data_IF_214557886944
#
_entry.id   IF_214557886944
#
_cell.length_a   1.000
_cell.length_b   1.000
_cell.length_c   1.000
_cell.angle_alpha   90.00
_cell.angle_beta   90.00
_cell.angle_gamma   90.00
#
_symmetry.space_group_name_H-M   'P 1'
#
loop_
_entity.id
_entity.type
_entity.pdbx_description
1 polymer ?
#
# COMPACT_ATOMS: atom_id res chain seq x y z
N UNK A 1 -24.69 21.67 -11.51
CA UNK A 1 -25.27 21.11 -11.77
C UNK A 1 -25.49 19.42 -11.85
N UNK A 2 -26.14 18.63 -11.23
CA UNK A 2 -25.45 17.24 -11.19
C UNK A 2 -25.59 17.01 -12.56
N UNK A 3 -24.65 15.69 -13.10
CA UNK A 3 -24.31 15.08 -14.88
C UNK A 3 -25.47 14.41 -13.94
N UNK A 4 -25.99 13.72 -15.78
CA UNK A 4 -27.21 13.00 -15.71
C UNK A 4 -26.62 11.89 -15.15
N UNK A 5 -27.31 11.11 -14.12
CA UNK A 5 -26.94 9.86 -13.81
C UNK A 5 -26.17 9.94 -12.36
N UNK A 6 -25.92 11.06 -11.58
CA UNK A 6 -25.38 11.58 -10.35
C UNK A 6 -25.97 11.86 -9.23
N UNK A 7 -25.95 10.94 -7.98
CA UNK A 7 -26.34 11.72 -6.88
C UNK A 7 -24.87 12.57 -5.94
N UNK A 8 -25.11 13.60 -5.68
CA UNK A 8 -24.39 14.53 -4.89
C UNK A 8 -25.23 14.62 -3.86
N UNK A 9 -23.98 14.06 -2.44
CA UNK A 9 -24.90 13.96 -1.13
C UNK A 9 -23.51 15.17 -0.63
N UNK A 10 -24.40 16.53 -0.19
CA UNK A 10 -23.62 17.61 0.28
C UNK A 10 -23.14 18.67 -0.91
N UNK A 11 -22.31 19.73 -0.52
CA UNK A 11 -21.57 20.53 -0.86
C UNK A 11 -19.77 20.81 -0.16
N UNK A 12 -19.36 22.19 -0.33
CA UNK A 12 -18.56 22.76 0.22
C UNK A 12 -18.89 22.98 1.61
N UNK A 13 -20.19 23.18 2.21
CA UNK A 13 -20.59 23.73 3.31
C UNK A 13 -21.42 22.94 4.80
N UNK A 14 -20.94 21.54 3.81
CA UNK A 14 -21.68 20.29 4.76
C UNK A 14 -20.37 19.63 5.62
N UNK A 15 -20.54 20.04 6.92
CA UNK A 15 -19.64 19.60 7.76
C UNK A 15 -19.65 17.67 8.27
N UNK A 16 -20.76 17.36 8.13
CA UNK A 16 -20.80 15.68 8.47
C UNK A 16 -22.00 15.30 8.25
N UNK A 17 -22.01 14.09 7.85
CA UNK A 17 -23.19 13.08 7.25
C UNK A 17 -23.40 12.09 8.21
N UNK A 18 -24.12 11.99 9.03
CA UNK A 18 -24.75 10.95 9.88
C UNK A 18 -25.58 10.18 9.41
N UNK A 19 -25.26 8.96 9.74
CA UNK A 19 -26.23 7.39 9.98
C UNK A 19 -26.02 6.55 10.71
N UNK A 20 -27.27 5.76 11.13
CA UNK A 20 -26.93 4.36 12.06
C UNK A 20 -26.74 3.27 10.96
N UNK A 21 -27.03 3.57 10.05
CA UNK A 21 -26.52 2.22 8.97
C UNK A 21 -24.92 2.50 8.62
N UNK A 22 -24.02 1.66 8.71
CA UNK A 22 -22.82 2.37 8.56
C UNK A 22 -22.09 1.76 7.48
N UNK A 23 -22.43 1.16 6.55
CA UNK A 23 -22.20 0.74 4.96
C UNK A 23 -23.17 1.48 3.75
N UNK A 24 -22.68 1.56 3.26
CA UNK A 24 -23.28 1.64 1.35
C UNK A 24 -22.52 0.75 0.53
N UNK A 25 -23.78 -0.35 0.07
CA UNK A 25 -22.67 -1.62 -0.54
C UNK A 25 -23.74 -1.28 -1.76
N UNK A 26 -22.67 -2.28 -2.21
CA UNK A 26 -22.65 -2.24 -4.23
C UNK A 26 -23.25 -4.40 -4.18
N UNK A 27 -23.63 -4.35 -5.50
CA UNK A 27 -23.75 -5.61 -5.81
C UNK A 27 -22.62 -6.34 -6.16
N UNK A 28 -22.29 -7.16 -5.59
CA UNK A 28 -20.53 -7.84 -5.51
C UNK A 28 -21.07 -9.68 -6.07
N UNK A 29 -22.02 -9.66 -6.31
CA UNK A 29 -22.38 -11.12 -6.84
C UNK A 29 -21.57 -11.69 -7.94
N UNK A 30 -21.29 -13.19 -7.97
CA UNK A 30 -20.50 -14.02 -9.04
C UNK A 30 -21.16 -13.94 -10.33
N UNK A 31 -22.55 -13.97 -10.39
CA UNK A 31 -23.08 -14.00 -11.13
C UNK A 31 -23.33 -12.97 -12.69
N UNK A 32 -22.97 -11.63 -12.03
CA UNK A 32 -23.22 -10.48 -12.61
C UNK A 32 -21.63 -9.80 -12.63
N UNK A 33 -20.87 -10.79 -12.32
CA UNK A 33 -19.46 -10.64 -13.03
C UNK A 33 -18.71 -11.49 -13.73
N UNK A 34 -18.32 -11.02 -15.11
CA UNK A 34 -17.79 -11.32 -16.74
C UNK A 34 -16.29 -10.84 -16.14
N UNK A 35 -15.18 -11.52 -16.91
CA UNK A 35 -13.91 -11.35 -17.23
C UNK A 35 -13.07 -11.25 -15.84
N UNK A 36 -13.49 -12.05 -14.26
CA UNK A 36 -12.88 -11.64 -13.14
C UNK A 36 -11.24 -12.41 -13.30
N UNK A 37 -10.80 -11.75 -13.11
CA UNK A 37 -8.92 -11.64 -12.93
C UNK A 37 -7.85 -11.51 -12.20
N UNK A 38 -7.32 -12.15 -11.40
CA UNK A 38 -6.77 -11.93 -10.07
C UNK A 38 -5.48 -10.70 -10.44
N UNK A 39 -5.71 -9.56 -10.64
CA UNK A 39 -4.35 -9.02 -10.92
C UNK A 39 -4.70 -7.24 -10.70
N UNK A 40 -5.13 -7.19 -9.71
CA UNK A 40 -4.78 -6.10 -8.38
C UNK A 40 -3.55 -5.78 -8.49
N UNK A 41 -2.94 -4.65 -8.44
CA UNK A 41 -1.65 -4.33 -8.12
C UNK A 41 -1.75 -4.33 -6.76
N UNK A 42 -0.43 -4.73 -6.05
CA UNK A 42 -0.65 -4.87 -4.89
C UNK A 42 0.91 -3.68 -4.39
N UNK A 43 1.68 -3.92 -3.91
CA UNK A 43 2.94 -3.13 -3.50
C UNK A 43 3.46 -2.60 -4.56
N UNK A 44 3.38 -2.75 -5.72
CA UNK A 44 4.26 -2.15 -6.91
C UNK A 44 3.48 -0.72 -7.31
N UNK A 45 1.99 -0.75 -6.69
CA UNK A 45 1.08 0.52 -6.42
C UNK A 45 1.17 1.12 -5.78
N UNK A 46 0.99 0.61 -4.22
CA UNK A 46 1.00 1.14 -2.89
C UNK A 46 2.06 1.70 -2.58
N UNK A 47 3.02 1.60 -2.87
CA UNK A 47 4.94 1.92 -2.70
C UNK A 47 4.73 3.42 -3.75
N UNK A 48 4.68 3.73 -4.84
CA UNK A 48 4.22 4.68 -5.24
C UNK A 48 3.73 6.05 -4.94
N UNK A 49 2.99 5.40 -3.95
CA UNK A 49 1.76 6.67 -3.59
C UNK A 49 2.47 7.66 -2.78
N UNK A 50 2.29 9.04 -2.68
CA UNK A 50 3.26 10.09 -1.93
C UNK A 50 1.79 10.70 -0.82
N UNK A 51 1.55 9.97 0.23
CA UNK A 51 1.10 10.63 1.27
C UNK A 51 1.28 12.35 1.98
N UNK A 52 0.16 13.31 1.57
CA UNK A 52 0.72 14.46 1.80
C UNK A 52 0.09 15.04 3.08
N UNK A 53 0.37 16.05 3.56
CA UNK A 53 -0.82 17.09 3.99
C UNK A 53 -0.80 18.51 4.26
N UNK A 54 -2.28 18.85 3.66
CA UNK A 54 -2.82 20.38 3.54
C UNK A 54 -3.65 20.76 4.00
N UNK A 55 -4.05 22.15 3.44
CA UNK A 55 -5.18 22.83 4.15
C UNK A 55 -5.91 23.22 2.86
N UNK A 56 -7.51 22.88 2.92
CA UNK A 56 -7.98 22.99 1.61
C UNK A 56 -8.87 24.46 1.48
N UNK A 57 -8.20 25.41 0.30
CA UNK A 57 -8.32 26.61 -0.14
C UNK A 57 -9.72 26.78 -0.54
N UNK A 58 -10.88 26.58 0.64
CA UNK A 58 -12.43 26.43 0.10
C UNK A 58 -13.07 27.64 -0.74
N UNK A 59 -12.28 28.81 -0.99
CA UNK A 59 -12.62 29.60 -2.55
C UNK A 59 -12.21 29.34 -3.38
N UNK A 60 -10.91 28.57 -3.73
CA UNK A 60 -10.41 27.98 -5.26
C UNK A 60 -11.17 26.93 -5.05
N UNK A 61 -11.48 25.78 -4.76
CA UNK A 61 -12.59 25.00 -4.69
C UNK A 61 -13.79 25.55 -5.22
N UNK A 62 -14.57 25.93 -4.67
CA UNK A 62 -16.07 26.65 -5.01
C UNK A 62 -15.92 26.89 -6.75
N UNK A 63 -14.79 27.95 -6.82
CA UNK A 63 -14.46 28.48 -8.30
C UNK A 63 -14.25 27.44 -9.02
N UNK A 64 -13.31 26.31 -8.70
CA UNK A 64 -12.99 25.28 -9.27
C UNK A 64 -14.38 24.07 -9.97
N UNK A 65 -15.14 23.93 -8.75
CA UNK A 65 -16.04 22.65 -8.87
C UNK A 65 -17.66 24.08 -9.31
N UNK A 66 -17.16 25.09 -9.54
CA UNK A 66 -18.64 26.08 -9.82
C UNK A 66 -19.51 26.32 -8.61
N UNK A 67 -19.65 26.15 -7.18
CA UNK A 67 -20.14 26.47 -6.13
C UNK A 67 -19.89 28.10 -6.09
N UNK A 68 -21.64 28.27 -5.27
CA UNK A 68 -21.38 29.67 -5.18
C UNK A 68 -20.40 30.04 -4.19
N UNK A 69 -20.20 31.66 -4.06
CA UNK A 69 -18.82 31.99 -3.73
C UNK A 69 -19.59 32.62 -2.18
N UNK A 70 -20.86 32.49 -1.94
CA UNK A 70 -21.50 33.14 -0.44
C UNK A 70 -20.92 32.31 0.23
N UNK A 71 -20.99 32.76 1.92
CA UNK A 71 -20.54 32.21 2.36
C UNK A 71 -19.54 30.63 3.02
N UNK A 72 -18.63 31.10 2.25
CA UNK A 72 -17.09 29.86 2.02
C UNK A 72 -16.41 30.14 3.34
N UNK A 73 -16.32 29.47 4.45
CA UNK A 73 -15.89 29.68 5.49
C UNK A 73 -14.16 29.10 5.01
N UNK A 74 -13.66 29.84 5.65
CA UNK A 74 -11.73 29.46 5.92
C UNK A 74 -11.62 27.80 6.54
N UNK A 75 -11.22 27.17 5.93
CA UNK A 75 -10.75 25.60 6.03
C UNK A 75 -9.05 25.57 6.98
N UNK A 76 -9.59 25.79 8.54
CA UNK A 76 -8.54 25.72 9.15
C UNK A 76 -7.65 24.62 10.20
N UNK A 77 -8.53 23.59 8.87
CA UNK A 77 -8.24 21.93 9.47
C UNK A 77 -7.03 21.68 8.60
N UNK A 78 -6.04 20.56 9.44
CA UNK A 78 -4.81 20.16 8.79
C UNK A 78 -5.56 18.73 8.15
N UNK A 79 -5.26 18.81 7.05
CA UNK A 79 -5.80 17.61 6.33
C UNK A 79 -4.79 16.52 6.08
N UNK A 80 -4.89 14.56 5.58
CA UNK A 80 -4.10 13.94 5.21
C UNK A 80 -4.67 13.23 4.08
N UNK A 81 -4.16 13.38 3.19
CA UNK A 81 -4.47 12.40 1.84
C UNK A 81 -3.43 12.73 0.94
N UNK A 82 -3.79 12.31 -0.48
CA UNK A 82 -3.01 12.17 -1.98
C UNK A 82 -3.57 13.37 -2.61
N UNK A 83 -2.19 13.69 -3.80
CA UNK A 83 -3.18 14.57 -4.83
C UNK A 83 -3.38 13.24 -5.98
N UNK A 84 -4.58 13.71 -6.42
CA UNK A 84 -5.31 12.39 -7.08
C UNK A 84 -4.75 12.66 -8.53
N UNK A 85 -3.76 13.97 -9.10
CA UNK A 85 -3.02 13.97 -10.31
C UNK A 85 -1.85 12.48 -10.08
N UNK A 86 -1.32 12.70 -9.12
CA UNK A 86 0.03 11.97 -8.28
C UNK A 86 -0.33 10.52 -8.40
N UNK A 87 -1.74 9.61 -7.54
CA UNK A 87 -2.18 8.42 -7.87
C UNK A 87 -2.42 8.40 -9.08
N UNK A 88 -3.33 9.07 -9.95
CA UNK A 88 -3.21 8.23 -11.28
C UNK A 88 -1.68 8.05 -12.05
N UNK A 89 -0.78 8.80 -12.30
CA UNK A 89 0.63 8.78 -12.50
C UNK A 89 1.46 7.29 -11.61
N UNK A 90 1.06 7.41 -10.71
CA UNK A 90 1.44 6.12 -9.50
C UNK A 90 0.71 4.82 -10.47
N UNK A 91 -0.26 5.02 -10.64
CA UNK A 91 -1.13 3.77 -11.75
C UNK A 91 -0.62 3.93 -12.83
N UNK A 92 -0.45 4.72 -13.70
CA UNK A 92 -0.46 4.49 -15.08
C UNK A 92 1.37 3.64 -14.80
N UNK A 93 1.88 4.06 -14.33
CA UNK A 93 3.34 3.55 -14.08
C UNK A 93 3.03 2.00 -13.93
N UNK A 94 2.35 1.80 -13.36
CA UNK A 94 2.74 0.13 -12.98
C UNK A 94 1.65 -0.83 -14.22
N UNK A 95 0.95 0.58 -15.05
CA UNK A 95 -0.46 -0.12 -16.10
C UNK A 95 -1.46 -0.32 -16.03
N UNK A 96 -1.49 0.02 -14.46
CA UNK A 96 -2.98 -0.47 -13.64
C UNK A 96 -4.24 1.29 -13.72
N UNK A 97 -5.07 0.83 -14.62
CA UNK A 97 -6.27 1.60 -14.78
C UNK A 97 -7.33 1.95 -13.45
N UNK A 98 -6.72 2.82 -12.23
CA UNK A 98 -7.32 2.44 -11.00
C UNK A 98 -8.39 3.26 -11.37
N UNK A 99 -9.62 2.66 -11.26
CA UNK A 99 -10.68 3.68 -10.75
C UNK A 99 -11.19 4.31 -9.74
N UNK A 100 -10.49 4.13 -8.90
CA UNK A 100 -10.49 5.12 -7.64
C UNK A 100 -9.76 6.78 -7.90
N UNK A 101 -9.71 6.82 -9.04
CA UNK A 101 -9.23 8.09 -9.26
C UNK A 101 -10.15 8.60 -10.54
N UNK A 102 -10.89 9.54 -10.97
CA UNK A 102 -11.76 10.38 -11.61
C UNK A 102 -11.51 11.72 -12.29
N UNK A 103 -11.64 12.08 -13.47
CA UNK A 103 -11.45 13.37 -13.94
C UNK A 103 -13.14 13.55 -14.03
N UNK A 104 -13.86 14.51 -13.15
CA UNK A 104 -15.14 15.18 -13.20
C UNK A 104 -15.50 16.36 -14.60
N UNK A 105 -16.12 16.51 -14.87
CA UNK A 105 -16.67 17.76 -15.80
C UNK A 105 -15.89 18.02 -16.64
N UNK A 106 -15.61 17.08 -17.58
CA UNK A 106 -14.75 17.20 -18.93
C UNK A 106 -13.12 17.28 -18.49
N UNK A 107 -12.94 16.81 -16.91
CA UNK A 107 -11.33 17.29 -16.83
C UNK A 107 -11.20 18.57 -16.27
N UNK A 108 -12.22 18.94 -15.39
CA UNK A 108 -12.70 19.99 -14.81
C UNK A 108 -11.32 20.21 -13.56
N UNK A 109 -11.68 19.14 -12.72
CA UNK A 109 -10.77 18.21 -11.39
C UNK A 109 -10.76 17.22 -11.45
N UNK A 110 -10.54 16.77 -10.76
CA UNK A 110 -9.54 15.50 -10.34
C UNK A 110 -10.99 15.05 -8.11
N UNK A 111 -11.13 13.67 -8.76
CA UNK A 111 -11.46 13.06 -7.28
C UNK A 111 -10.82 11.67 -6.57
N UNK A 112 -10.99 11.80 -5.76
CA UNK A 112 -10.29 10.27 -5.23
C UNK A 112 -11.34 9.52 -4.12
N UNK A 113 -11.36 8.11 -4.64
CA UNK A 113 -11.93 7.42 -3.84
C UNK A 113 -11.44 6.26 -2.61
N UNK A 114 -10.87 6.70 -1.53
CA UNK A 114 -10.51 6.15 -0.46
C UNK A 114 -10.44 4.51 -0.36
N UNK A 115 -11.80 4.64 -0.61
CA UNK A 115 -12.47 2.83 -0.14
C UNK A 115 -11.91 2.09 -1.56
N UNK A 116 -11.52 2.58 -2.53
CA UNK A 116 -11.03 1.93 -3.53
C UNK A 116 -9.99 1.33 -3.56
N UNK A 117 -8.75 2.63 -2.20
CA UNK A 117 -7.41 1.30 -2.05
C UNK A 117 -7.60 0.03 -1.49
N UNK A 118 -8.35 -0.16 -0.95
CA UNK A 118 -8.57 -1.37 -0.24
C UNK A 118 -8.06 -2.47 -0.82
N UNK A 119 -8.37 -2.70 -1.88
CA UNK A 119 -8.43 -3.70 -2.69
C UNK A 119 -6.85 -3.80 -3.38
N UNK A 120 -6.18 -3.01 -3.83
CA UNK A 120 -4.71 -2.69 -3.32
C UNK A 120 -3.92 -2.80 -2.37
N UNK A 121 -4.76 -2.29 -1.19
CA UNK A 121 -4.13 -2.66 0.24
C UNK A 121 -4.14 -4.39 0.50
N UNK A 122 -4.76 -5.11 0.18
CA UNK A 122 -5.46 -6.22 0.65
C UNK A 122 -4.33 -7.03 -0.35
N UNK A 123 -4.09 -6.75 -1.57
CA UNK A 123 -2.87 -7.09 -2.30
C UNK A 123 -1.58 -6.93 -2.25
N UNK A 124 -1.50 -5.81 -1.33
CA UNK A 124 0.22 -5.27 -0.88
C UNK A 124 0.12 -6.06 0.14
N UNK A 125 -0.73 -6.37 1.20
CA UNK A 125 -0.36 -7.18 2.62
C UNK A 125 -0.70 -8.93 1.84
N UNK A 126 -0.54 -9.30 0.91
CA UNK A 126 -0.77 -10.75 0.57
C UNK A 126 0.83 -10.87 -0.07
N UNK A 127 1.43 -9.90 -1.18
CA UNK A 127 2.52 -9.89 -1.14
C UNK A 127 3.64 -9.25 -0.37
N UNK A 128 3.27 -8.91 1.03
CA UNK A 128 4.04 -8.79 2.06
C UNK A 128 4.54 -9.88 2.72
N UNK A 129 3.25 -10.60 3.10
CA UNK A 129 3.22 -12.05 3.75
C UNK A 129 3.62 -13.39 2.93
N UNK A 130 3.87 -13.06 1.56
CA UNK A 130 5.17 -14.04 0.32
C UNK A 130 6.10 -13.96 0.73
N UNK A 131 6.73 -11.99 1.14
CA UNK A 131 8.33 -11.89 1.04
C UNK A 131 8.89 -12.54 2.60
N UNK A 132 7.32 -12.18 3.77
CA UNK A 132 8.04 -12.81 4.63
C UNK A 132 8.06 -14.17 5.25
N UNK A 133 7.57 -15.01 4.73
CA UNK A 133 7.63 -16.83 4.35
C UNK A 133 8.72 -16.85 4.18
N UNK A 134 9.32 -16.02 2.61
CA UNK A 134 10.52 -16.46 1.75
C UNK A 134 11.48 -16.21 2.88
N UNK A 135 11.74 -14.86 3.07
CA UNK A 135 12.50 -14.75 4.15
C UNK A 135 12.66 -15.31 5.52
N UNK A 136 11.76 -15.82 6.27
CA UNK A 136 11.94 -16.54 6.92
C UNK A 136 12.12 -17.98 6.81
N UNK A 137 12.16 -19.04 5.92
CA UNK A 137 12.96 -19.89 5.06
C UNK A 137 14.36 -19.63 5.12
N UNK A 138 14.90 -18.58 4.12
CA UNK A 138 16.13 -18.77 4.07
C UNK A 138 16.89 -18.51 5.35
N UNK A 139 16.03 -17.56 6.05
CA UNK A 139 16.95 -17.64 7.79
C UNK A 139 16.75 -19.08 7.94
N UNK A 140 16.03 -19.74 8.43
CA UNK A 140 16.05 -21.10 8.37
C UNK A 140 17.13 -21.92 8.18
N UNK A 141 17.46 -21.80 6.53
CA UNK A 141 18.80 -22.71 6.07
C UNK A 141 19.68 -22.04 6.55
N UNK A 142 19.90 -20.83 6.52
CA UNK A 142 21.16 -19.88 6.75
C UNK A 142 21.30 -20.57 8.31
N UNK A 143 20.53 -20.54 9.36
CA UNK A 143 20.63 -20.97 10.37
C UNK A 143 21.37 -22.57 10.18
N UNK A 144 20.86 -23.59 9.99
CA UNK A 144 21.11 -24.53 9.59
C UNK A 144 22.44 -24.75 8.85
N UNK A 145 22.33 -24.03 8.42
CA UNK A 145 24.06 -24.12 7.88
C UNK A 145 24.81 -23.24 8.56
N UNK A 146 25.24 -22.54 9.36
CA UNK A 146 25.80 -21.65 10.49
C UNK A 146 25.93 -22.96 11.60
N UNK A 147 25.14 -23.67 11.99
CA UNK A 147 25.17 -24.48 13.07
C UNK A 147 26.49 -25.59 12.01
N UNK A 148 25.74 -26.60 11.35
CA UNK A 148 26.73 -27.37 10.88
C UNK A 148 28.37 -26.77 10.45
N UNK A 149 28.48 -25.59 9.92
CA UNK A 149 30.01 -25.02 10.02
C UNK A 149 30.34 -25.12 11.52
N UNK A 150 30.05 -24.62 12.42
CA UNK A 150 30.30 -24.77 14.14
C UNK A 150 30.68 -26.15 14.13
N UNK A 151 30.01 -27.19 13.89
CA UNK A 151 30.23 -28.21 13.82
C UNK A 151 31.47 -28.63 13.37
N UNK A 152 31.41 -28.40 12.17
CA UNK A 152 32.35 -28.48 11.63
C UNK A 152 34.12 -28.19 12.12
N UNK A 153 33.83 -26.96 12.71
CA UNK A 153 35.24 -26.29 13.14
C UNK A 153 35.63 -26.89 14.45
N UNK A 154 34.32 -27.12 15.17
CA UNK A 154 34.92 -27.80 16.69
C UNK A 154 35.58 -29.13 16.54
N UNK A 155 34.96 -29.54 15.23
CA UNK A 155 35.54 -30.93 15.19
C UNK A 155 37.35 -30.48 14.36
N UNK A 156 37.02 -29.95 13.43
CA UNK A 156 38.42 -29.37 13.08
C UNK A 156 39.64 -28.91 14.02
N UNK A 157 39.12 -28.29 14.72
CA UNK A 157 39.89 -27.73 16.31
C UNK A 157 40.04 -28.90 17.11
N UNK A 158 39.61 -30.39 17.37
CA UNK A 158 39.53 -31.15 18.24
C UNK A 158 40.66 -31.95 17.06
N UNK A 159 40.94 -32.28 16.04
CA UNK A 159 41.74 -32.63 14.97
C UNK A 159 43.18 -32.02 15.50
N UNK A 160 43.14 -30.73 15.43
CA UNK A 160 44.52 -29.99 15.62
C UNK A 160 45.04 -30.35 16.28
N UNK A 161 43.90 -30.06 17.81
CA UNK A 161 44.72 -30.37 19.33
C UNK A 161 45.30 -32.24 19.18
N UNK A 162 44.41 -33.10 18.89
CA UNK A 162 45.28 -34.83 18.67
C UNK A 162 46.93 -33.95 18.21
N UNK A 163 46.75 -33.72 17.06
CA UNK A 163 48.02 -33.99 16.20
C UNK A 163 48.88 -33.19 16.68
N UNK A 164 48.71 -32.24 17.32
CA UNK A 164 50.13 -31.34 18.28
C UNK A 164 49.58 -32.25 19.31
N UNK A 165 49.14 -32.99 19.89
CA UNK A 165 49.91 -33.57 20.91
C UNK A 165 50.46 -35.09 20.57
N UNK A 166 49.98 -35.64 19.66
CA UNK A 166 50.84 -36.73 19.35
C UNK A 166 52.12 -36.80 18.91
N UNK A 167 52.40 -35.51 18.31
CA UNK A 167 53.61 -34.80 17.33
C UNK A 167 55.03 -34.57 18.72
N UNK A 168 54.10 -33.85 19.93
CA UNK A 168 55.10 -33.91 21.19
C UNK A 168 55.67 -34.79 21.40
N UNK A 169 54.94 -36.09 21.72
CA UNK A 169 54.92 -37.09 22.24
C UNK A 169 56.11 -38.03 21.51
N UNK A 170 56.11 -38.13 20.19
CA UNK A 170 57.70 -38.30 19.68
C UNK A 170 58.47 -37.33 19.58
N UNK A 171 58.48 -36.37 20.25
CA UNK A 171 60.37 -36.06 19.81
C UNK A 171 61.08 -35.92 21.26
N UNK A 172 60.55 -37.07 22.45
CA UNK A 172 61.51 -36.97 23.30
C UNK A 172 62.62 -38.34 23.35
N UNK A 173 64.17 -37.64 22.90
CA UNK A 173 65.22 -38.49 22.88
C UNK A 173 65.48 -39.59 24.60
#
# INVERSE_FOLDING_TARGET
MSASNTIVLGDNTITSLRCNVQSISTLSDKRIKEDSKAVVPGLRFITRLTPITYHINKTKEAQLVGYPLTNISEDKALHSGFLAQDVEEAAKAVGYNFEGVRQEEGGKYYTVSYTLFVMPLVQAVKDLNAEVNQLKAELAEVKEKEQTNQARLDKLEALIQDTTRSKAITFHP
#
